data_IF_022348865054
#
_entry.id   IF_022348865054
#
_cell.length_a   1.000
_cell.length_b   1.000
_cell.length_c   1.000
_cell.angle_alpha   90.00
_cell.angle_beta   90.00
_cell.angle_gamma   90.00
#
_symmetry.space_group_name_H-M   'P 1'
#
loop_
_entity.id
_entity.type
_entity.pdbx_description
1 polymer ?
#
# COMPACT_ATOMS: atom_id res chain seq x y z
N UNK A 1 -16.18 -20.56 -10.51
CA UNK A 1 -16.69 -20.28 -9.40
C UNK A 1 -18.91 -20.03 -9.84
N UNK A 2 -19.56 -20.67 -9.04
CA UNK A 2 -21.05 -20.35 -9.27
C UNK A 2 -21.23 -19.08 -9.60
N UNK A 3 -22.54 -18.54 -10.66
CA UNK A 3 -22.90 -17.11 -10.65
C UNK A 3 -24.47 -17.04 -9.55
N UNK A 4 -24.66 -15.87 -9.08
CA UNK A 4 -25.72 -15.49 -8.16
C UNK A 4 -26.86 -15.89 -8.26
N UNK A 5 -27.55 -16.58 -9.51
CA UNK A 5 -28.57 -16.76 -9.96
C UNK A 5 -28.85 -18.26 -9.67
N UNK A 6 -27.90 -19.28 -9.00
CA UNK A 6 -28.34 -20.99 -8.72
C UNK A 6 -28.38 -20.95 -7.35
N UNK A 7 -27.90 -19.78 -6.62
CA UNK A 7 -28.29 -20.34 -4.61
C UNK A 7 -29.61 -20.40 -4.10
N UNK A 8 -29.24 -21.66 -3.58
CA UNK A 8 -30.49 -22.41 -2.90
C UNK A 8 -30.79 -21.84 -1.56
N UNK A 9 -32.05 -21.78 -1.23
CA UNK A 9 -32.34 -21.27 0.51
C UNK A 9 -31.69 -22.18 1.31
N UNK A 10 -30.82 -21.29 2.25
CA UNK A 10 -30.29 -22.18 3.70
C UNK A 10 -28.79 -22.17 3.36
N UNK A 11 -28.23 -21.52 2.06
CA UNK A 11 -26.99 -21.38 1.90
C UNK A 11 -25.99 -20.05 2.54
N UNK A 12 -25.29 -20.06 4.02
CA UNK A 12 -24.89 -18.71 4.31
C UNK A 12 -23.28 -18.85 3.28
N UNK A 13 -23.18 -17.52 2.69
CA UNK A 13 -22.10 -17.04 1.90
C UNK A 13 -20.93 -16.66 3.39
N UNK A 14 -19.80 -18.30 3.90
CA UNK A 14 -19.14 -17.67 4.97
C UNK A 14 -17.96 -17.34 3.68
N UNK A 15 -18.40 -15.68 3.82
CA UNK A 15 -16.93 -14.23 3.72
C UNK A 15 -16.91 -14.14 4.81
N UNK A 16 -15.08 -14.44 5.72
CA UNK A 16 -14.98 -13.81 6.65
C UNK A 16 -15.00 -12.44 6.69
N UNK A 17 -15.97 -11.68 5.86
CA UNK A 17 -15.93 -10.12 6.21
C UNK A 17 -16.95 -9.64 5.75
N UNK A 18 -17.89 -10.53 6.53
CA UNK A 18 -19.70 -9.71 6.68
C UNK A 18 -19.68 -8.92 7.02
N UNK A 19 -20.53 -7.81 6.38
CA UNK A 19 -21.01 -6.53 7.20
C UNK A 19 -21.48 -6.60 8.60
N UNK A 20 -21.21 -6.22 9.72
CA UNK A 20 -21.59 -6.63 10.86
C UNK A 20 -23.06 -5.34 11.31
N UNK A 21 -23.52 -5.02 10.24
CA UNK A 21 -24.75 -4.60 10.47
C UNK A 21 -25.83 -5.86 10.04
N UNK A 22 -26.99 -5.63 10.81
CA UNK A 22 -27.80 -6.70 10.99
C UNK A 22 -28.89 -7.13 9.32
N UNK A 23 -28.27 -8.33 9.06
CA UNK A 23 -28.96 -8.64 7.98
C UNK A 23 -28.54 -8.14 6.56
N UNK A 24 -26.95 -7.68 6.59
CA UNK A 24 -26.09 -7.20 5.82
C UNK A 24 -25.52 -8.27 5.32
N UNK A 25 -25.71 -8.46 3.54
CA UNK A 25 -24.80 -9.78 3.19
C UNK A 25 -23.84 -9.33 2.19
N UNK A 26 -23.30 -7.79 2.52
CA UNK A 26 -22.52 -7.09 1.58
C UNK A 26 -20.79 -7.33 2.76
N UNK A 27 -19.62 -7.32 2.02
CA UNK A 27 -18.46 -7.27 2.42
C UNK A 27 -17.89 -5.90 3.21
N UNK A 28 -17.78 -6.40 3.93
CA UNK A 28 -16.85 -4.98 5.00
C UNK A 28 -15.56 -5.06 4.40
N UNK A 29 -15.69 -3.14 4.57
CA UNK A 29 -14.34 -2.82 4.31
C UNK A 29 -13.96 -1.52 4.71
N UNK A 30 -14.86 -0.95 5.68
CA UNK A 30 -14.85 -0.09 6.24
C UNK A 30 -14.98 -0.39 8.05
N UNK A 31 -14.01 0.59 9.04
CA UNK A 31 -13.73 0.19 10.07
C UNK A 31 -13.31 1.10 11.15
N UNK A 32 -13.75 1.03 12.76
CA UNK A 32 -13.35 2.27 13.30
C UNK A 32 -12.04 2.58 13.54
N UNK A 33 -11.00 3.60 13.86
CA UNK A 33 -10.02 3.82 14.10
C UNK A 33 -9.45 2.80 14.82
N UNK A 34 -8.27 1.86 14.43
CA UNK A 34 -7.60 1.47 14.97
C UNK A 34 -7.94 -0.27 14.93
N UNK A 35 -9.16 -0.19 13.99
CA UNK A 35 -9.70 -1.69 13.77
C UNK A 35 -8.78 -2.69 13.10
N UNK A 36 -8.46 -3.38 13.08
CA UNK A 36 -7.32 -4.33 12.02
C UNK A 36 -8.34 -4.87 10.40
N UNK A 37 -9.19 -5.15 10.31
CA UNK A 37 -9.86 -5.13 9.50
C UNK A 37 -11.53 -4.43 9.01
N UNK A 38 -11.65 -4.57 8.07
CA UNK A 38 -13.20 -3.49 7.66
C UNK A 38 -13.80 -4.49 8.46
N UNK A 39 -15.34 -3.94 8.89
CA UNK A 39 -16.32 -4.56 9.66
C UNK A 39 -17.65 -4.14 9.08
N UNK A 40 -17.60 -2.74 8.08
CA UNK A 40 -19.08 -2.36 7.89
C UNK A 40 -18.71 -2.17 5.80
N UNK A 41 -19.91 -2.47 5.57
CA UNK A 41 -19.75 -2.14 3.89
C UNK A 41 -20.06 -0.43 3.79
N UNK A 42 -19.89 -0.05 2.33
CA UNK A 42 -19.93 1.52 2.36
C UNK A 42 -21.13 2.43 2.95
N UNK A 43 -22.23 0.69 2.49
CA UNK A 43 -23.83 1.13 3.20
C UNK A 43 -23.71 1.84 4.29
N UNK A 44 -23.04 1.04 5.04
CA UNK A 44 -22.92 1.05 6.65
C UNK A 44 -21.83 1.68 7.36
N UNK A 45 -21.07 2.40 6.53
CA UNK A 45 -19.78 3.13 7.45
C UNK A 45 -20.62 4.34 7.87
N UNK A 46 -19.79 4.58 9.17
CA UNK A 46 -20.25 6.05 9.66
C UNK A 46 -19.18 6.94 9.46
N UNK A 47 -19.31 8.47 10.16
CA UNK A 47 -18.50 9.11 9.86
C UNK A 47 -17.14 9.04 10.90
N UNK A 48 -16.21 9.49 10.43
CA UNK A 48 -14.83 8.66 11.34
C UNK A 48 -14.19 7.23 10.87
N UNK A 49 -15.26 6.52 9.96
CA UNK A 49 -14.53 5.19 9.13
C UNK A 49 -13.65 5.05 8.70
N UNK A 50 -12.89 4.77 8.34
CA UNK A 50 -11.74 4.34 7.77
C UNK A 50 -11.53 3.50 7.00
N UNK A 51 -11.30 3.08 5.23
CA UNK A 51 -11.06 1.98 4.72
C UNK A 51 -10.08 0.87 4.95
N UNK A 52 -9.90 -0.38 5.07
CA UNK A 52 -9.56 -0.86 5.71
C UNK A 52 -9.74 -2.79 4.48
N UNK A 53 -9.03 -3.13 3.81
CA UNK A 53 -8.73 -4.31 2.52
C UNK A 53 -8.27 -5.28 3.83
N UNK A 54 -9.56 -6.53 4.35
CA UNK A 54 -8.71 -7.71 4.63
C UNK A 54 -7.08 -8.10 4.57
N UNK A 55 -6.12 -8.41 5.18
CA UNK A 55 -5.03 -8.87 5.10
C UNK A 55 -4.33 -7.50 5.08
N UNK A 56 -4.55 -6.14 5.25
CA UNK A 56 -3.92 -4.94 4.75
C UNK A 56 -2.78 -4.85 6.28
N UNK A 57 -1.73 -5.22 5.95
CA UNK A 57 -0.82 -4.87 6.97
C UNK A 57 -0.65 -3.28 7.27
N UNK A 58 -0.66 -3.33 8.71
CA UNK A 58 -0.52 -1.73 9.67
C UNK A 58 0.86 -1.91 9.94
N UNK A 59 1.37 -0.60 10.36
CA UNK A 59 2.60 -0.22 11.28
C UNK A 59 2.51 -1.18 12.56
N UNK A 60 3.43 -1.57 13.23
CA UNK A 60 3.71 -2.40 13.95
C UNK A 60 4.00 -1.66 15.34
N UNK A 61 3.85 -0.13 14.85
CA UNK A 61 4.26 0.88 16.42
C UNK A 61 2.86 0.55 16.68
N UNK A 62 2.40 0.77 17.90
CA UNK A 62 1.35 1.01 18.87
C UNK A 62 0.41 2.36 17.93
N UNK A 63 -0.65 1.45 17.74
CA UNK A 63 -2.38 2.22 17.52
C UNK A 63 -1.48 2.91 16.02
N UNK A 64 -0.56 2.97 15.21
CA UNK A 64 -0.51 3.07 14.14
C UNK A 64 -1.47 2.53 12.94
N UNK A 65 -2.50 3.08 11.99
CA UNK A 65 -2.40 2.51 11.21
C UNK A 65 -2.46 2.64 9.81
N UNK A 66 -1.64 2.97 9.62
CA UNK A 66 -0.36 3.59 8.22
C UNK A 66 -0.03 2.41 7.87
N UNK A 67 0.07 2.21 6.42
CA UNK A 67 0.74 1.28 5.76
C UNK A 67 1.89 0.81 5.88
N UNK A 68 2.86 0.07 6.47
CA UNK A 68 3.89 -0.23 6.67
C UNK A 68 4.52 -0.15 5.18
N UNK A 69 6.00 0.16 5.10
CA UNK A 69 6.61 0.19 3.80
C UNK A 69 8.18 0.17 4.38
N UNK A 70 8.26 -0.11 5.55
CA UNK A 70 9.69 0.34 5.93
C UNK A 70 9.95 -1.14 6.77
N UNK A 71 11.50 -1.72 6.32
CA UNK A 71 11.76 -2.95 7.04
C UNK A 71 13.26 -2.98 7.37
N UNK A 72 14.36 -3.50 8.00
CA UNK A 72 15.59 -3.25 7.44
C UNK A 72 16.02 -4.42 6.25
N UNK A 73 17.60 -4.09 5.98
CA UNK A 73 17.80 -4.90 4.80
C UNK A 73 17.10 -6.65 4.32
N UNK A 74 17.12 -6.70 3.12
CA UNK A 74 16.93 -7.85 2.78
C UNK A 74 15.06 -8.58 3.26
N UNK A 75 14.41 -7.54 3.90
CA UNK A 75 13.17 -7.84 4.19
C UNK A 75 12.24 -7.94 2.78
N UNK A 76 11.07 -8.64 2.91
CA UNK A 76 10.62 -8.36 1.66
C UNK A 76 9.15 -7.27 2.18
N UNK A 77 8.88 -7.58 3.58
CA UNK A 77 8.13 -6.98 3.95
C UNK A 77 7.78 -6.06 4.63
N UNK A 78 7.15 -4.82 4.64
CA UNK A 78 7.28 -3.88 5.78
C UNK A 78 6.77 -3.72 6.81
N UNK A 79 7.36 -3.28 8.00
CA UNK A 79 6.61 -3.81 9.32
C UNK A 79 6.68 -2.08 9.72
N UNK A 80 7.25 -0.88 9.28
CA UNK A 80 6.89 -0.17 10.37
C UNK A 80 6.53 0.96 8.77
N UNK A 81 5.90 2.15 8.98
CA UNK A 81 5.30 3.30 7.95
C UNK A 81 6.64 4.61 7.83
N UNK A 82 6.99 5.23 7.47
CA UNK A 82 7.77 6.55 6.88
C UNK A 82 7.91 7.05 8.57
N UNK A 83 7.11 7.50 9.22
CA UNK A 83 6.78 8.02 10.44
C UNK A 83 7.29 6.72 11.82
N UNK A 84 7.10 5.87 11.57
CA UNK A 84 7.79 4.94 12.33
C UNK A 84 9.05 3.97 12.37
N UNK A 85 9.81 4.61 11.18
CA UNK A 85 10.76 4.14 10.48
C UNK A 85 12.09 3.81 11.55
N UNK A 86 13.04 3.09 11.81
CA UNK A 86 13.89 3.07 12.75
C UNK A 86 14.91 3.10 11.63
N UNK A 87 15.90 3.54 12.62
CA UNK A 87 17.62 4.23 11.85
C UNK A 87 17.69 2.94 11.27
N UNK A 88 18.56 3.25 9.95
CA UNK A 88 19.10 1.88 9.02
C UNK A 88 17.69 1.13 8.35
N UNK A 89 16.32 1.51 8.28
CA UNK A 89 15.47 0.61 7.75
C UNK A 89 14.94 1.36 6.39
N UNK A 90 15.04 0.19 5.18
CA UNK A 90 14.88 0.97 4.12
C UNK A 90 13.64 0.79 3.66
N UNK A 91 13.54 1.40 2.53
CA UNK A 91 11.54 1.53 1.72
C UNK A 91 11.86 -0.40 1.29
N UNK A 92 10.82 -1.29 1.48
CA UNK A 92 10.87 -2.61 1.05
C UNK A 92 10.15 -2.15 -0.42
N UNK A 93 9.19 -1.37 -0.53
CA UNK A 93 8.89 -1.41 -1.82
C UNK A 93 9.42 -0.21 -2.83
N UNK A 94 10.60 -0.23 -3.09
CA UNK A 94 11.59 0.68 -3.92
C UNK A 94 12.38 -0.35 -4.31
N UNK A 95 12.60 0.05 -5.71
CA UNK A 95 13.68 -0.75 -6.33
C UNK A 95 15.05 -0.27 -5.97
N UNK A 96 15.87 -1.21 -5.44
CA UNK A 96 17.13 -0.79 -4.99
C UNK A 96 18.31 -0.90 -6.21
N UNK A 97 19.08 0.03 -6.16
CA UNK A 97 20.13 0.19 -7.01
C UNK A 97 20.71 -1.44 -7.57
N UNK A 98 21.24 -2.03 -9.05
CA UNK A 98 21.40 -2.75 -9.59
C UNK A 98 22.88 -3.02 -9.02
N UNK A 99 24.10 -1.79 -8.51
CA UNK A 99 25.28 -1.85 -8.31
C UNK A 99 25.40 -2.95 -6.78
N UNK A 100 26.63 -3.57 -7.10
CA UNK A 100 26.92 -4.36 -5.89
C UNK A 100 26.87 -3.89 -4.41
N UNK A 101 26.60 -4.16 -3.33
CA UNK A 101 26.68 -3.72 -2.03
C UNK A 101 25.89 -1.82 -2.17
N UNK A 102 24.94 -1.75 -3.39
CA UNK A 102 24.10 -0.14 -3.11
C UNK A 102 23.03 -0.31 -2.50
N UNK A 103 22.52 -0.25 -1.24
CA UNK A 103 20.77 0.05 -0.94
C UNK A 103 20.55 1.49 -1.21
N UNK A 104 21.21 2.67 -1.88
CA UNK A 104 20.40 3.45 -2.58
C UNK A 104 19.39 2.82 -3.57
N UNK A 105 17.87 3.66 -3.20
CA UNK A 105 17.03 3.47 -3.93
C UNK A 105 17.29 4.10 -6.00
N UNK A 106 16.78 2.72 -6.56
CA UNK A 106 16.99 3.35 -7.84
C UNK A 106 16.41 4.16 -8.76
N UNK A 107 16.70 5.31 -9.04
CA UNK A 107 15.81 6.79 -9.59
C UNK A 107 16.76 6.41 -11.13
N UNK A 108 17.75 5.77 -11.81
CA UNK A 108 17.93 6.29 -12.92
C UNK A 108 18.03 5.42 -13.75
N UNK A 109 17.65 5.72 -14.91
CA UNK A 109 17.92 4.55 -16.51
C UNK A 109 17.42 5.30 -17.39
N UNK A 110 17.65 4.30 -18.75
CA UNK A 110 17.94 5.26 -19.83
C UNK A 110 15.95 5.12 -19.87
N UNK A 111 15.76 6.13 -21.13
CA UNK A 111 14.39 6.97 -20.99
C UNK A 111 13.27 5.48 -21.41
N UNK A 112 12.51 6.33 -20.73
CA UNK A 112 11.00 4.50 -21.06
C UNK A 112 11.12 3.66 -19.87
N UNK A 113 12.60 3.27 -19.33
CA UNK A 113 12.73 2.15 -18.28
C UNK A 113 12.57 2.67 -17.29
N UNK A 114 12.06 1.82 -15.74
CA UNK A 114 12.13 1.92 -14.67
C UNK A 114 13.16 1.81 -14.20
N UNK A 115 13.27 2.96 -12.65
CA UNK A 115 14.73 3.18 -12.06
C UNK A 115 15.93 1.58 -12.09
N UNK A 116 16.94 2.11 -12.37
CA UNK A 116 17.83 0.95 -12.19
C UNK A 116 19.13 0.75 -11.10
N UNK A 117 19.37 2.26 -11.35
CA UNK A 117 20.43 2.48 -10.78
C UNK A 117 20.41 3.93 -10.12
N UNK A 118 21.17 4.19 -8.43
CA UNK A 118 21.19 5.16 -7.73
C UNK A 118 21.75 6.52 -8.48
N UNK A 119 21.97 7.70 -8.35
CA UNK A 119 22.68 9.11 -8.86
C UNK A 119 24.37 8.67 -9.02
N UNK A 120 24.96 7.86 -7.66
CA UNK A 120 25.94 7.95 -7.63
C UNK A 120 26.93 6.40 -9.06
N UNK A 121 25.81 5.63 -9.11
CA UNK A 121 25.83 4.37 -10.30
C UNK A 121 25.10 4.85 -11.28
N UNK A 122 24.76 6.18 -11.71
CA UNK A 122 24.39 6.20 -12.97
C UNK A 122 25.21 5.62 -14.23
N UNK A 123 24.80 5.51 -15.06
CA UNK A 123 25.85 5.60 -16.35
C UNK A 123 25.75 6.38 -17.28
N UNK A 124 26.68 6.91 -18.07
CA UNK A 124 26.51 7.84 -19.23
C UNK A 124 24.74 7.87 -20.01
N UNK A 125 24.43 8.48 -20.27
CA UNK A 125 23.44 8.64 -20.99
C UNK A 125 21.75 8.69 -19.89
N UNK A 126 22.07 8.04 -18.50
CA UNK A 126 21.15 7.60 -18.04
C UNK A 126 20.36 8.56 -17.45
N UNK A 127 19.12 8.94 -16.97
CA UNK A 127 18.23 10.27 -16.82
C UNK A 127 17.74 9.23 -15.36
N UNK A 128 17.26 10.65 -14.48
CA UNK A 128 16.35 10.24 -13.30
C UNK A 128 14.94 9.81 -14.05
N UNK A 129 14.49 8.30 -14.20
CA UNK A 129 13.49 7.80 -14.54
C UNK A 129 12.37 7.91 -13.34
N UNK A 130 12.49 8.59 -12.26
CA UNK A 130 11.20 8.34 -11.39
C UNK A 130 10.01 9.36 -11.95
N UNK A 131 8.86 8.95 -11.84
CA UNK A 131 8.02 9.37 -12.08
C UNK A 131 7.70 11.00 -11.08
N UNK A 132 7.53 11.91 -11.72
CA UNK A 132 7.26 13.35 -11.64
C UNK A 132 6.53 13.09 -10.41
N UNK A 133 7.12 13.67 -8.92
CA UNK A 133 6.13 14.25 -7.92
C UNK A 133 5.30 15.80 -8.31
N UNK A 134 4.24 15.42 -9.28
CA UNK A 134 3.98 16.97 -9.84
C UNK A 134 2.80 16.21 -10.33
N UNK A 135 1.31 17.38 -10.21
CA UNK A 135 0.46 17.56 -10.50
C UNK A 135 0.83 16.93 -12.37
N UNK A 136 -0.86 15.97 -12.97
CA UNK A 136 -0.74 15.76 -13.99
C UNK A 136 -1.58 16.97 -15.13
N UNK A 137 -1.82 18.21 -14.22
CA UNK A 137 -2.19 19.45 -14.48
C UNK A 137 -0.92 20.05 -14.91
N UNK A 138 -1.45 20.51 -16.51
CA UNK A 138 -0.25 21.72 -17.02
C UNK A 138 -0.24 22.78 -15.77
N UNK A 139 0.71 23.33 -15.98
CA UNK A 139 0.83 24.44 -14.59
C UNK A 139 0.96 24.12 -13.32
N UNK A 140 0.50 23.35 -13.06
CA UNK A 140 0.20 23.07 -11.21
C UNK A 140 1.25 22.50 -10.65
N UNK A 141 1.95 23.63 -9.88
CA UNK A 141 3.04 23.36 -9.12
C UNK A 141 3.06 22.92 -7.82
N UNK A 142 1.93 21.32 -7.47
CA UNK A 142 1.41 21.16 -6.56
C UNK A 142 2.29 19.80 -6.93
N UNK A 143 3.56 19.02 -5.60
CA UNK A 143 3.76 17.77 -5.69
C UNK A 143 2.80 16.72 -5.13
N UNK A 144 2.77 15.84 -5.57
CA UNK A 144 2.05 14.55 -5.07
C UNK A 144 3.04 13.37 -4.48
N UNK A 145 2.54 13.41 -2.66
CA UNK A 145 3.12 12.87 -1.78
C UNK A 145 3.74 11.76 -1.93
#
# INVERSE_FOLDING_TARGET
>A
GFCLRHMQPGMVRVSARQCEHELCTKDGYFAHENDPRGRFCSQHKREGMVYRKSGMATCEHELCTKQPGFNFEDQERGRFCLQHKLDGMVSVHAAKCSAQKCNRRAYFNFEGKKGRFCPAHKLEGMANVAPPRRCARAGCPALLP
#
